data_IF_651721996521
#
_entry.id   IF_651721996521
#
_cell.length_a   1.000
_cell.length_b   1.000
_cell.length_c   1.000
_cell.angle_alpha   90.00
_cell.angle_beta   90.00
_cell.angle_gamma   90.00
#
_symmetry.space_group_name_H-M   'P 1'
#
loop_
_entity.id
_entity.type
_entity.pdbx_description
1 polymer ?
#
# COMPACT_ATOMS: atom_id res chain seq x y z
N UNK A 1 -0.60 1.83 -9.97
CA UNK A 1 -1.31 2.30 -10.85
C UNK A 1 -0.34 2.69 -11.58
N UNK A 2 0.77 2.50 -12.60
CA UNK A 2 1.38 4.11 -13.49
C UNK A 2 0.17 4.44 -14.63
N UNK A 3 0.14 5.74 -14.21
CA UNK A 3 -0.68 6.49 -15.46
C UNK A 3 0.88 6.51 -16.82
N UNK A 4 0.14 6.33 -18.16
CA UNK A 4 0.64 6.48 -19.25
C UNK A 4 0.86 7.85 -19.80
N UNK A 5 1.84 8.48 -19.94
CA UNK A 5 2.01 9.60 -20.45
C UNK A 5 2.85 10.37 -19.61
N UNK A 6 3.55 9.74 -18.64
CA UNK A 6 4.58 10.57 -18.54
C UNK A 6 4.30 12.09 -17.46
N UNK A 7 5.36 13.19 -17.32
CA UNK A 7 4.76 14.50 -16.42
C UNK A 7 4.07 15.16 -17.11
N UNK A 8 4.24 14.99 -18.37
CA UNK A 8 3.25 15.94 -19.41
C UNK A 8 1.78 15.62 -18.71
N UNK A 9 1.21 14.38 -19.49
CA UNK A 9 -0.41 13.75 -18.61
C UNK A 9 -0.35 13.89 -17.34
N UNK A 10 0.41 13.79 -16.40
CA UNK A 10 0.18 13.99 -14.92
C UNK A 10 -0.27 15.70 -14.92
N UNK A 11 0.61 16.40 -15.32
CA UNK A 11 0.21 17.97 -14.97
C UNK A 11 -1.19 18.50 -15.53
N UNK A 12 -0.84 17.94 -17.06
CA UNK A 12 -2.24 18.16 -17.48
C UNK A 12 -3.47 17.51 -16.65
N UNK A 13 -3.52 16.35 -16.59
CA UNK A 13 -4.77 15.88 -15.42
C UNK A 13 -4.49 16.71 -14.65
N UNK A 14 -3.49 16.66 -13.60
CA UNK A 14 -3.71 17.17 -11.86
C UNK A 14 -4.51 18.74 -11.93
N UNK A 15 -3.63 19.15 -13.32
CA UNK A 15 -4.39 20.49 -12.70
C UNK A 15 -5.71 20.66 -13.22
N UNK A 16 -6.28 19.88 -14.57
CA UNK A 16 -7.95 20.07 -14.39
C UNK A 16 -8.75 19.51 -13.39
N UNK A 17 -7.95 18.19 -12.79
CA UNK A 17 -8.90 17.87 -11.74
C UNK A 17 -8.78 18.90 -10.42
N UNK A 18 -7.94 19.83 -9.88
CA UNK A 18 -7.80 20.74 -9.29
C UNK A 18 -9.00 22.17 -9.74
N UNK A 19 -9.54 21.52 -10.71
CA UNK A 19 -10.13 22.91 -11.55
C UNK A 19 -9.64 23.77 -12.07
N UNK A 20 -8.34 23.85 -12.71
CA UNK A 20 -7.97 24.52 -13.31
C UNK A 20 -8.74 24.01 -14.80
N UNK A 21 -8.35 25.23 -15.90
CA UNK A 21 -8.13 24.16 -17.59
C UNK A 21 -6.77 24.58 -18.30
N UNK A 22 -6.71 23.50 -19.09
CA UNK A 22 -5.43 23.12 -20.11
C UNK A 22 -6.16 23.08 -21.14
N UNK A 23 -5.13 23.82 -22.27
CA UNK A 23 -5.34 24.11 -23.94
C UNK A 23 -4.14 23.92 -24.10
N UNK A 24 -3.97 22.92 -25.21
CA UNK A 24 -2.88 22.38 -25.99
C UNK A 24 -2.62 23.52 -26.98
N UNK A 25 -1.31 23.94 -27.01
CA UNK A 25 -1.02 25.05 -28.25
C UNK A 25 -0.44 24.41 -29.62
N UNK A 26 0.77 23.27 -28.90
CA UNK A 26 1.54 22.75 -29.74
C UNK A 26 2.04 21.29 -28.86
N UNK A 27 2.69 20.52 -29.96
CA UNK A 27 3.45 19.45 -29.23
C UNK A 27 4.66 19.69 -28.04
N UNK A 28 3.93 19.12 -26.57
CA UNK A 28 4.82 20.01 -25.28
C UNK A 28 4.52 21.18 -24.96
N UNK A 29 3.61 22.11 -25.66
CA UNK A 29 3.27 23.32 -24.93
C UNK A 29 1.81 23.54 -24.90
N UNK A 30 1.46 24.08 -23.10
CA UNK A 30 0.18 24.34 -22.98
C UNK A 30 0.11 25.23 -22.44
N UNK A 31 -0.95 25.88 -22.80
CA UNK A 31 -1.62 27.17 -21.94
C UNK A 31 -2.17 26.69 -20.37
N UNK A 32 -2.39 27.29 -19.46
CA UNK A 32 -3.45 26.56 -18.17
C UNK A 32 -3.29 28.21 -17.83
N UNK A 33 -4.47 27.63 -17.22
CA UNK A 33 -5.46 28.16 -16.04
C UNK A 33 -5.54 27.97 -15.42
N UNK A 34 -5.05 28.51 -13.90
CA UNK A 34 -4.55 28.16 -12.04
C UNK A 34 -5.17 29.15 -11.53
N UNK A 35 -5.68 28.90 -10.65
CA UNK A 35 -6.05 29.77 -9.05
C UNK A 35 -4.90 29.99 -8.28
N UNK A 36 -3.84 31.43 -8.37
CA UNK A 36 -3.14 31.66 -7.81
C UNK A 36 -3.21 31.59 -6.14
N UNK A 37 -2.27 31.55 -5.30
CA UNK A 37 -2.25 30.98 -4.08
C UNK A 37 -2.96 32.22 -3.39
N UNK A 38 -2.78 33.24 -3.32
CA UNK A 38 -3.13 34.37 -2.41
C UNK A 38 -4.34 35.11 -2.62
N UNK A 39 -4.55 35.33 -4.17
CA UNK A 39 -6.13 36.23 -5.12
C UNK A 39 -6.89 34.93 -5.65
N UNK A 40 -8.30 35.43 -5.03
CA UNK A 40 -8.82 34.36 -6.33
C UNK A 40 -8.77 34.47 -7.36
N UNK A 41 -7.60 35.06 -8.52
CA UNK A 41 -7.72 35.32 -9.71
C UNK A 41 -7.20 34.22 -10.20
N UNK A 42 -7.25 34.05 -11.54
CA UNK A 42 -7.11 32.94 -12.39
C UNK A 42 -6.15 33.38 -13.37
N UNK A 43 -4.60 33.03 -12.95
CA UNK A 43 -3.51 33.41 -13.84
C UNK A 43 -3.32 32.40 -15.05
N UNK A 44 -3.08 33.11 -16.06
CA UNK A 44 -2.48 31.77 -17.20
C UNK A 44 -1.12 31.72 -17.34
N UNK A 45 -0.79 30.79 -17.45
CA UNK A 45 0.85 30.08 -17.56
C UNK A 45 0.86 29.84 -18.86
N UNK A 46 1.90 29.53 -19.49
CA UNK A 46 2.57 28.84 -20.17
C UNK A 46 3.53 27.57 -19.78
N UNK A 47 3.31 26.41 -20.55
CA UNK A 47 3.75 25.56 -19.47
C UNK A 47 4.71 24.65 -20.89
N UNK A 48 6.15 24.40 -20.86
CA UNK A 48 6.83 23.61 -21.89
C UNK A 48 7.08 22.72 -21.22
N UNK A 49 7.54 20.88 -22.29
CA UNK A 49 7.46 19.81 -21.52
C UNK A 49 9.00 19.94 -21.99
N UNK A 50 9.09 20.25 -23.26
CA UNK A 50 10.53 20.22 -23.92
C UNK A 50 11.46 21.55 -24.51
N UNK A 51 12.83 21.06 -23.72
CA UNK A 51 13.49 21.88 -24.22
C UNK A 51 13.50 23.02 -24.94
N UNK A 52 13.80 22.64 -26.47
CA UNK A 52 13.50 22.98 -27.62
C UNK A 52 12.34 24.14 -28.19
N UNK A 53 11.15 23.81 -27.50
CA UNK A 53 9.76 24.22 -27.17
C UNK A 53 9.86 25.97 -26.24
N UNK A 54 11.05 25.62 -25.48
CA UNK A 54 11.45 27.17 -25.06
C UNK A 54 12.34 28.46 -25.48
N UNK A 55 13.37 27.48 -26.94
CA UNK A 55 13.91 28.43 -27.79
C UNK A 55 12.54 29.13 -28.74
N UNK A 56 11.56 28.39 -29.20
CA UNK A 56 10.55 29.28 -29.71
C UNK A 56 9.56 30.09 -28.87
N UNK A 57 9.39 29.51 -27.72
CA UNK A 57 8.50 30.14 -26.77
C UNK A 57 9.54 30.33 -25.55
N UNK A 58 10.26 31.57 -25.65
CA UNK A 58 11.06 32.16 -23.82
C UNK A 58 10.36 32.16 -23.02
N UNK A 59 8.97 32.69 -23.26
CA UNK A 59 7.89 33.08 -22.42
C UNK A 59 7.37 31.71 -21.06
N UNK A 60 7.47 30.60 -22.05
CA UNK A 60 6.97 29.37 -21.24
C UNK A 60 7.74 29.17 -20.26
N UNK A 61 6.91 27.99 -19.27
CA UNK A 61 7.91 27.49 -18.34
C UNK A 61 8.38 26.44 -18.41
N UNK A 62 9.79 25.69 -18.33
CA UNK A 62 9.73 24.22 -18.39
C UNK A 62 9.59 23.86 -17.64
N UNK A 63 8.99 22.39 -17.99
CA UNK A 63 8.39 21.84 -16.29
C UNK A 63 9.38 20.42 -16.53
N UNK A 64 10.07 20.19 -15.75
CA UNK A 64 11.10 19.23 -15.00
C UNK A 64 10.68 18.93 -13.83
N UNK A 65 11.04 17.29 -13.73
CA UNK A 65 11.25 16.85 -12.58
C UNK A 65 11.26 17.74 -10.55
N UNK A 66 11.88 18.69 -11.07
CA UNK A 66 13.04 19.99 -10.36
C UNK A 66 12.18 21.22 -10.30
N UNK A 67 11.23 21.12 -11.09
CA UNK A 67 11.04 22.56 -11.67
C UNK A 67 9.58 23.19 -10.13
N UNK A 68 9.38 24.13 -9.93
CA UNK A 68 8.78 24.93 -8.95
C UNK A 68 7.31 24.33 -9.16
N UNK A 69 6.94 24.38 -10.65
CA UNK A 69 5.75 24.31 -10.84
C UNK A 69 5.33 22.82 -10.67
N UNK A 70 6.03 22.27 -11.03
CA UNK A 70 5.91 20.45 -10.55
C UNK A 70 5.80 20.04 -9.37
N UNK A 71 6.25 20.77 -8.49
CA UNK A 71 6.43 20.56 -6.96
C UNK A 71 4.99 21.18 -6.37
N UNK A 72 4.95 22.54 -6.94
CA UNK A 72 3.24 22.70 -6.15
C UNK A 72 2.08 22.49 -6.53
N UNK A 73 1.95 21.57 -7.97
CA UNK A 73 1.26 20.75 -8.43
C UNK A 73 1.19 19.98 -7.35
N UNK A 74 1.82 18.90 -7.33
CA UNK A 74 1.96 17.81 -6.55
C UNK A 74 1.88 17.79 -5.28
N UNK A 75 2.24 19.16 -4.25
CA UNK A 75 1.60 19.31 -3.32
C UNK A 75 0.53 19.69 -3.11
N UNK A 76 -0.07 20.42 -4.01
CA UNK A 76 -1.74 20.80 -4.05
C UNK A 76 -2.57 19.26 -4.55
N UNK A 77 -2.19 18.34 -5.43
CA UNK A 77 -2.64 17.13 -5.87
C UNK A 77 -2.68 16.26 -4.38
N UNK A 78 -1.63 16.02 -3.39
CA UNK A 78 -0.95 15.63 -2.38
C UNK A 78 -1.93 16.04 -1.06
N UNK A 79 -2.10 17.42 -1.11
CA UNK A 79 -2.78 17.96 -0.16
C UNK A 79 -4.46 17.82 0.14
N UNK A 80 -5.26 17.19 -1.68
CA UNK A 80 -6.37 17.19 -1.64
C UNK A 80 -6.20 16.01 -2.43
N UNK A 81 -7.84 15.22 -2.30
CA UNK A 81 -7.97 14.06 -2.66
C UNK A 81 -7.51 12.42 -1.50
N UNK A 82 -7.47 13.62 -0.12
CA UNK A 82 -7.38 12.46 0.85
C UNK A 82 -8.59 11.39 0.70
N UNK A 83 -9.52 11.48 0.35
CA UNK A 83 -10.49 10.97 0.57
C UNK A 83 -11.27 11.09 -0.43
N UNK A 84 -11.50 9.80 -1.20
CA UNK A 84 -12.24 9.78 -2.52
C UNK A 84 -12.98 8.93 -3.29
N UNK A 85 -14.23 8.85 -3.73
CA UNK A 85 -14.77 7.72 -3.71
C UNK A 85 -14.45 7.49 -5.75
N UNK A 86 -14.83 6.09 -6.24
CA UNK A 86 -14.74 5.04 -7.56
C UNK A 86 -15.92 4.18 -7.53
N UNK A 87 -16.09 3.56 -8.68
CA UNK A 87 -17.30 2.62 -8.98
C UNK A 87 -16.15 1.89 -9.83
N UNK A 88 -16.17 0.31 -9.62
CA UNK A 88 -15.02 0.00 -10.26
C UNK A 88 -16.55 -0.44 -11.67
N UNK A 89 -16.39 -0.47 -13.54
CA UNK A 89 -16.69 -0.78 -14.26
C UNK A 89 -17.03 -1.90 -15.01
N UNK A 90 -17.49 -2.71 -13.84
CA UNK A 90 -17.51 -3.92 -14.64
C UNK A 90 -18.83 -4.27 -14.60
N UNK A 91 -19.86 -5.05 -15.54
CA UNK A 91 -20.91 -5.25 -15.31
C UNK A 91 -21.41 -6.61 -14.71
N UNK A 92 -22.07 -6.89 -13.72
CA UNK A 92 -22.88 -8.30 -13.38
C UNK A 92 -23.63 -9.03 -14.38
N UNK A 93 -22.73 -10.09 -14.40
CA UNK A 93 -23.36 -11.13 -15.58
C UNK A 93 -24.98 -11.86 -14.07
N UNK A 94 -26.00 -11.98 -14.33
CA UNK A 94 -26.66 -12.40 -13.29
C UNK A 94 -27.82 -13.51 -14.26
N UNK A 95 -27.40 -14.95 -14.03
CA UNK A 95 -27.75 -15.67 -14.48
C UNK A 95 -27.92 -17.07 -13.83
N UNK A 96 -28.90 -17.94 -14.19
CA UNK A 96 -28.68 -19.22 -13.80
C UNK A 96 -27.57 -20.01 -13.61
N UNK A 97 -26.63 -19.85 -14.78
CA UNK A 97 -25.33 -20.75 -15.03
C UNK A 97 -24.30 -20.03 -13.64
N UNK A 98 -24.04 -18.68 -13.69
CA UNK A 98 -23.61 -17.82 -12.44
C UNK A 98 -24.36 -18.63 -11.32
N UNK A 99 -25.34 -18.70 -10.96
CA UNK A 99 -25.65 -19.55 -9.34
C UNK A 99 -25.38 -20.77 -9.49
N UNK A 100 -25.50 -21.56 -10.66
CA UNK A 100 -24.01 -23.24 -10.32
C UNK A 100 -22.93 -23.39 -10.56
N UNK A 101 -22.37 -22.09 -11.12
CA UNK A 101 -21.32 -21.90 -10.58
C UNK A 101 -20.57 -21.71 -9.27
N UNK A 102 -21.29 -20.58 -8.69
CA UNK A 102 -20.95 -20.41 -7.01
C UNK A 102 -21.17 -20.96 -6.41
N UNK A 103 -22.30 -22.48 -6.95
CA UNK A 103 -22.70 -23.56 -6.13
C UNK A 103 -21.69 -24.10 -6.09
N UNK A 104 -20.80 -24.47 -6.61
CA UNK A 104 -19.74 -25.29 -7.25
C UNK A 104 -18.12 -24.69 -6.58
N UNK A 105 -19.02 -23.46 -5.87
CA UNK A 105 -17.42 -22.78 -5.59
C UNK A 105 -17.55 -23.44 -3.66
N UNK A 106 -18.40 -23.85 -3.39
CA UNK A 106 -18.73 -24.53 -1.64
C UNK A 106 -18.79 -26.09 -2.10
N UNK A 107 -18.61 -26.36 -0.78
CA UNK A 107 -18.85 -28.02 -0.05
C UNK A 107 -20.09 -27.94 1.24
N UNK A 108 -21.28 -28.60 0.17
CA UNK A 108 -22.78 -28.46 1.24
C UNK A 108 -22.29 -29.49 2.08
N UNK A 109 -22.08 -29.99 3.10
CA UNK A 109 -22.27 -30.88 4.08
C UNK A 109 -23.14 -31.48 4.69
N UNK A 110 -23.58 -32.61 4.02
CA UNK A 110 -24.96 -33.17 3.91
C UNK A 110 -26.03 -32.27 3.47
N UNK A 111 -26.05 -31.78 2.77
CA UNK A 111 -27.19 -30.66 2.52
C UNK A 111 -26.97 -30.38 0.75
N UNK A 112 -28.11 -29.64 0.40
CA UNK A 112 -28.21 -28.83 -1.04
C UNK A 112 -28.35 -27.71 -1.16
N UNK A 113 -27.72 -26.36 -1.83
CA UNK A 113 -27.83 -25.05 -1.43
C UNK A 113 -28.75 -24.96 -3.35
N UNK A 114 -29.93 -24.19 -3.05
CA UNK A 114 -30.83 -24.24 -4.43
C UNK A 114 -30.56 -22.23 -4.29
N UNK A 115 -30.09 -21.78 -5.70
CA UNK A 115 -30.72 -20.75 -5.58
C UNK A 115 -31.86 -20.09 -5.77
N UNK A 116 -32.21 -18.70 -5.16
CA UNK A 116 -33.34 -17.93 -5.84
C UNK A 116 -32.97 -16.98 -6.85
N UNK A 117 -33.44 -15.85 -7.19
CA UNK A 117 -33.23 -15.09 -8.04
C UNK A 117 -31.81 -14.13 -7.26
N UNK A 118 -30.52 -14.25 -8.49
CA UNK A 118 -29.59 -13.38 -8.06
C UNK A 118 -29.90 -11.74 -8.08
N UNK A 119 -29.03 -11.00 -7.37
CA UNK A 119 -29.75 -9.35 -7.72
C UNK A 119 -28.04 -8.72 -7.53
N UNK A 120 -27.86 -7.68 -8.04
CA UNK A 120 -26.60 -7.02 -8.45
C UNK A 120 -26.43 -6.22 -6.83
N UNK A 121 -25.50 -5.91 -6.09
CA UNK A 121 -25.09 -5.28 -4.96
C UNK A 121 -23.57 -4.52 -5.17
N UNK A 122 -23.62 -3.34 -4.58
CA UNK A 122 -21.77 -2.63 -4.83
C UNK A 122 -21.55 -3.16 -3.13
N UNK A 123 -20.00 -3.55 -3.23
CA UNK A 123 -19.41 -4.23 -2.36
C UNK A 123 -18.42 -3.14 -1.83
N UNK A 124 -18.49 -2.33 -1.04
CA UNK A 124 -17.77 -1.22 -0.71
C UNK A 124 -16.17 -2.05 -0.09
N UNK A 125 -15.22 -1.17 -0.79
CA UNK A 125 -13.64 -1.50 -0.54
C UNK A 125 -13.14 -0.34 -0.10
N UNK A 126 -11.88 -0.32 0.58
CA UNK A 126 -11.08 0.51 1.10
C UNK A 126 -9.42 0.18 0.39
N UNK A 127 -8.89 1.42 -0.35
CA UNK A 127 -7.99 1.20 -1.26
C UNK A 127 -6.97 2.16 -0.59
N UNK A 128 -6.18 2.07 0.48
CA UNK A 128 -5.54 2.69 1.65
C UNK A 128 -4.15 3.05 1.07
N UNK A 129 -3.79 4.25 0.68
CA UNK A 129 -2.25 4.32 0.15
C UNK A 129 -1.44 4.13 1.12
N UNK A 130 -0.37 3.97 1.41
CA UNK A 130 0.75 4.67 2.63
C UNK A 130 1.74 4.89 1.84
N UNK A 131 2.61 6.13 2.57
CA UNK A 131 4.31 6.09 2.17
C UNK A 131 4.97 5.98 3.11
N UNK A 132 5.65 4.83 2.93
CA UNK A 132 6.80 4.22 3.86
C UNK A 132 8.30 5.10 3.37
N UNK A 133 9.09 5.87 4.36
CA UNK A 133 10.40 6.23 3.85
C UNK A 133 11.08 5.14 4.95
N UNK A 134 12.30 5.32 4.41
CA UNK A 134 13.37 4.89 4.93
C UNK A 134 14.36 5.62 4.92
N UNK A 135 14.85 5.64 6.49
CA UNK A 135 15.93 6.89 6.33
C UNK A 135 17.16 6.06 7.33
N UNK A 136 18.30 6.13 6.58
CA UNK A 136 19.57 6.16 6.78
C UNK A 136 20.50 7.20 6.32
N UNK A 137 21.69 6.35 5.78
CA UNK A 137 22.94 7.58 4.88
C UNK A 137 21.93 8.16 3.79
N UNK A 138 20.89 7.59 3.47
CA UNK A 138 20.34 8.34 1.83
C UNK A 138 18.54 8.00 2.67
N UNK A 139 17.49 8.53 2.27
CA UNK A 139 16.56 8.67 2.00
C UNK A 139 15.41 7.98 0.48
N UNK A 140 14.59 6.55 0.89
CA UNK A 140 14.07 6.05 0.41
C UNK A 140 12.39 6.36 0.44
N UNK A 141 11.61 6.71 -0.52
CA UNK A 141 10.42 6.52 -0.41
C UNK A 141 9.62 5.41 -1.19
N UNK A 142 8.35 4.92 -0.39
CA UNK A 142 8.12 3.75 -1.44
C UNK A 142 6.31 4.09 -0.97
N UNK A 143 5.66 3.60 -1.59
CA UNK A 143 4.26 3.50 -1.65
C UNK A 143 3.59 2.46 -1.40
N UNK A 144 3.01 2.22 -0.64
CA UNK A 144 2.34 0.58 -0.14
C UNK A 144 0.50 0.85 -0.45
N UNK A 145 0.32 0.20 -1.16
CA UNK A 145 -1.60 -0.14 -1.58
C UNK A 145 -1.87 -1.27 -0.65
N UNK A 146 -2.91 -1.02 -0.20
CA UNK A 146 -3.90 -1.77 0.99
C UNK A 146 -5.16 -1.64 0.60
N UNK A 147 -5.84 -2.67 0.05
CA UNK A 147 -7.36 -2.73 -0.65
C UNK A 147 -7.78 -4.13 0.86
N UNK A 148 -8.73 -3.09 1.14
CA UNK A 148 -9.31 -3.79 2.45
C UNK A 148 -10.63 -4.18 1.96
N UNK A 149 -11.79 -5.66 1.89
CA UNK A 149 -12.87 -5.52 1.75
C UNK A 149 -13.56 -4.87 3.05
N UNK A 150 -14.61 -3.91 2.74
CA UNK A 150 -15.13 -3.33 3.70
C UNK A 150 -16.47 -3.45 4.69
N UNK A 151 -16.81 -5.05 3.59
CA UNK A 151 -18.06 -5.52 4.45
C UNK A 151 -17.45 -6.84 5.17
N UNK A 152 -16.29 -6.92 5.16
CA UNK A 152 -15.71 -8.47 6.21
C UNK A 152 -14.41 -8.13 6.73
N UNK A 153 -13.29 -7.42 6.09
CA UNK A 153 -12.22 -7.27 6.56
C UNK A 153 -11.58 -7.73 5.75
N UNK A 154 -11.67 -8.64 4.72
CA UNK A 154 -10.66 -9.51 4.15
C UNK A 154 -9.76 -8.58 3.09
N UNK A 155 -8.37 -9.08 2.48
CA UNK A 155 -7.40 -7.99 2.04
C UNK A 155 -7.47 -8.88 0.81
N UNK A 156 -7.66 -7.66 -0.04
CA UNK A 156 -7.85 -8.21 -1.60
C UNK A 156 -6.91 -7.54 -2.59
N UNK A 157 -5.62 -8.70 -2.44
CA UNK A 157 -4.95 -8.77 -3.26
C UNK A 157 -4.90 -8.03 -4.90
N UNK A 158 -5.74 -8.73 -5.66
CA UNK A 158 -5.47 -8.33 -7.07
C UNK A 158 -6.69 -7.05 -7.10
N UNK A 159 -6.61 -6.19 -6.46
CA UNK A 159 -7.22 -5.18 -6.79
C UNK A 159 -6.70 -3.95 -8.10
N UNK A 160 -5.09 -3.84 -7.70
CA UNK A 160 -4.88 -3.68 -8.90
C UNK A 160 -5.15 -3.67 -10.39
N UNK A 161 -5.14 -5.07 -10.68
CA UNK A 161 -5.42 -5.77 -11.92
C UNK A 161 -6.58 -5.43 -12.41
N UNK A 162 -7.96 -5.55 -11.03
CA UNK A 162 -8.99 -5.15 -11.56
C UNK A 162 -9.08 -3.97 -12.00
N UNK A 163 -8.83 -2.67 -11.58
CA UNK A 163 -8.48 -1.70 -12.14
C UNK A 163 -8.57 -1.17 -13.04
N UNK A 164 -6.87 -1.79 -13.45
CA UNK A 164 -6.48 -1.72 -14.67
C UNK A 164 -7.17 -2.18 -16.18
N UNK A 165 -7.92 -3.15 -15.61
CA UNK A 165 -9.19 -4.32 -16.72
C UNK A 165 -9.99 -3.16 -17.11
N UNK A 166 -10.79 -3.33 -15.64
CA UNK A 166 -12.14 -2.21 -15.81
C UNK A 166 -12.35 -0.72 -16.21
N UNK A 167 -11.37 -0.10 -15.75
CA UNK A 167 -11.34 1.20 -15.00
C UNK A 167 -12.35 1.56 -14.29
N UNK A 168 -12.43 3.02 -13.82
CA UNK A 168 -13.07 3.74 -12.76
C UNK A 168 -14.25 4.52 -13.25
N UNK A 169 -15.05 4.68 -12.39
CA UNK A 169 -16.46 5.75 -12.89
C UNK A 169 -16.22 6.90 -11.45
N UNK A 170 -16.31 7.83 -11.58
CA UNK A 170 -16.96 8.69 -10.49
C UNK A 170 -18.04 8.67 -10.05
N UNK A 171 -19.17 8.34 -10.71
CA UNK A 171 -20.62 8.07 -10.25
C UNK A 171 -20.72 6.39 -10.60
N UNK A 172 -21.83 5.89 -10.08
CA UNK A 172 -22.44 4.48 -9.93
C UNK A 172 -23.00 3.95 -11.44
N UNK A 173 -22.34 3.50 -12.08
CA UNK A 173 -23.43 3.28 -13.52
C UNK A 173 -24.51 2.95 -13.16
N UNK A 174 -25.21 2.22 -12.25
CA UNK A 174 -26.37 1.41 -11.68
C UNK A 174 -26.47 1.99 -10.39
N UNK A 175 -27.98 2.21 -10.06
CA UNK A 175 -28.63 2.05 -8.80
C UNK A 175 -28.71 1.40 -8.11
N UNK A 176 -27.57 0.13 -7.50
CA UNK A 176 -27.62 -0.81 -6.64
C UNK A 176 -27.43 -0.36 -5.36
N UNK A 177 -28.30 -1.52 -4.36
CA UNK A 177 -28.29 -1.21 -2.97
C UNK A 177 -26.44 -1.84 -2.62
N UNK A 178 -26.62 -0.99 -1.44
CA UNK A 178 -24.84 -0.98 -0.68
C UNK A 178 -24.82 -2.28 -0.21
N UNK A 179 -23.87 -3.01 -0.05
CA UNK A 179 -23.68 -3.85 1.00
C UNK A 179 -22.85 -3.13 2.61
N UNK A 180 -23.31 -3.96 3.79
CA UNK A 180 -23.12 -3.07 5.16
C UNK A 180 -21.41 -2.95 4.98
N UNK A 181 -21.00 -1.49 5.72
CA UNK A 181 -19.77 -1.74 6.00
C UNK A 181 -19.26 -1.66 7.67
N UNK A 182 -18.21 -2.09 7.24
CA UNK A 182 -17.30 -1.72 9.02
C UNK A 182 -16.89 -0.64 9.32
N UNK A 183 -16.91 -0.22 10.52
CA UNK A 183 -16.50 0.67 10.90
C UNK A 183 -15.26 1.33 10.87
N UNK A 184 -14.67 2.70 10.27
CA UNK A 184 -13.37 2.93 9.33
C UNK A 184 -12.77 2.55 10.48
N UNK A 185 -12.47 2.92 11.59
CA UNK A 185 -11.35 2.57 12.40
C UNK A 185 -10.95 0.92 12.30
N UNK A 186 -11.78 -0.01 12.57
CA UNK A 186 -12.12 -1.20 12.06
C UNK A 186 -10.78 -1.74 10.98
N UNK A 187 -11.63 -1.19 9.61
CA UNK A 187 -10.85 -1.30 8.33
C UNK A 187 -9.60 -0.61 8.46
N UNK A 188 -9.14 0.42 9.12
CA UNK A 188 -7.64 1.13 9.02
C UNK A 188 -6.83 0.07 9.74
N UNK A 189 -7.54 -0.31 10.87
CA UNK A 189 -6.33 -1.63 12.01
C UNK A 189 -6.69 -2.46 11.01
N UNK A 190 -7.00 -3.05 10.26
CA UNK A 190 -6.82 -4.34 8.91
C UNK A 190 -5.60 -3.81 8.32
N UNK A 191 -5.85 -2.71 7.42
CA UNK A 191 -5.18 -2.37 6.55
C UNK A 191 -3.94 -1.78 7.12
N UNK A 192 -3.59 -1.44 8.13
CA UNK A 192 -1.79 -1.15 9.01
C UNK A 192 -1.34 -2.60 9.07
N UNK A 193 -2.31 -3.39 9.83
CA UNK A 193 -1.50 -4.68 10.15
C UNK A 193 -1.14 -5.30 8.86
N UNK A 194 -1.81 -5.28 7.52
CA UNK A 194 -1.20 -5.87 6.11
C UNK A 194 -0.21 -4.80 5.42
N UNK A 195 -0.65 -3.31 5.45
CA UNK A 195 1.06 -2.81 5.20
C UNK A 195 2.11 -2.72 6.32
N UNK A 196 1.84 -3.11 7.51
CA UNK A 196 2.96 -3.47 8.03
C UNK A 196 3.68 -5.07 7.80
N UNK A 197 2.83 -6.03 7.40
CA UNK A 197 3.68 -7.22 6.92
C UNK A 197 4.15 -7.17 5.55
N UNK A 198 3.77 -5.96 4.24
CA UNK A 198 4.40 -5.63 3.44
C UNK A 198 5.37 -5.15 3.44
N UNK A 199 5.70 -4.20 4.31
CA UNK A 199 7.32 -3.71 4.39
C UNK A 199 8.14 -3.88 4.96
N UNK A 200 7.92 -5.47 5.83
CA UNK A 200 9.16 -6.15 5.97
C UNK A 200 9.91 -7.09 5.50
N UNK A 201 9.45 -7.07 4.46
CA UNK A 201 10.34 -7.56 2.92
C UNK A 201 12.09 -6.90 2.16
N UNK A 202 11.04 -5.65 1.93
CA UNK A 202 11.79 -4.02 1.95
C UNK A 202 12.64 -3.75 3.00
N UNK A 203 12.00 -3.44 4.21
CA UNK A 203 13.47 -3.14 5.39
C UNK A 203 14.00 -4.25 5.67
N UNK A 204 13.99 -6.13 5.29
CA UNK A 204 15.15 -6.63 5.67
C UNK A 204 16.03 -6.87 4.74
N UNK A 205 15.50 -6.17 3.19
CA UNK A 205 16.10 -6.27 2.23
C UNK A 205 17.51 -4.97 2.41
N UNK A 206 17.43 -3.86 2.46
CA UNK A 206 17.73 -2.42 2.90
C UNK A 206 18.83 -2.85 4.09
N UNK A 207 18.15 -3.47 5.13
CA UNK A 207 18.81 -3.65 6.57
C UNK A 207 20.18 -4.79 6.26
N UNK A 208 19.96 -5.23 5.50
CA UNK A 208 21.28 -6.46 5.09
C UNK A 208 22.20 -5.70 3.61
N UNK A 209 21.72 -4.90 3.34
CA UNK A 209 22.77 -3.91 2.38
C UNK A 209 23.42 -2.71 3.35
N UNK A 210 22.49 -2.35 4.28
CA UNK A 210 23.07 -1.61 5.15
C UNK A 210 24.31 -2.22 6.25
N UNK A 211 23.89 -3.04 6.16
CA UNK A 211 24.83 -4.07 7.14
C UNK A 211 26.57 -4.72 6.64
N UNK A 212 26.08 -4.71 5.42
CA UNK A 212 27.16 -5.30 4.95
C UNK A 212 28.27 -4.16 4.51
N UNK A 213 27.79 -2.85 4.08
CA UNK A 213 28.79 -1.59 4.13
C UNK A 213 28.87 -1.27 5.43
N UNK A 214 28.15 -1.52 6.91
CA UNK A 214 28.56 -0.91 7.80
C UNK A 214 30.00 -2.04 8.28
N UNK A 215 29.37 -3.58 7.64
CA UNK A 215 31.15 -4.02 7.88
C UNK A 215 32.34 -3.87 7.14
N UNK A 216 31.94 -3.36 6.50
CA UNK A 216 33.21 -3.06 5.09
C UNK A 216 33.79 -2.03 5.67
N UNK A 217 32.83 -0.91 5.93
CA UNK A 217 33.50 0.46 6.47
C UNK A 217 34.30 -0.12 7.88
N UNK A 218 33.57 -0.23 9.12
CA UNK A 218 33.72 -0.38 10.11
C UNK A 218 35.45 -1.65 10.12
N UNK A 219 35.16 -2.73 9.47
CA UNK A 219 36.63 -3.11 9.49
C UNK A 219 37.48 -2.43 8.53
N UNK A 220 37.49 -1.86 7.40
CA UNK A 220 38.36 -0.91 6.80
C UNK A 220 39.09 0.51 8.12
N UNK A 221 38.00 1.07 8.89
CA UNK A 221 38.52 1.69 9.79
C UNK A 221 39.62 1.50 11.19
N UNK A 222 38.80 -0.28 11.50
CA UNK A 222 39.87 -0.50 12.22
C UNK A 222 40.97 -0.85 12.06
N UNK A 223 41.15 -1.37 11.31
CA UNK A 223 42.27 -2.03 10.55
C UNK A 223 43.60 -0.73 10.04
N UNK A 224 42.50 0.66 9.93
CA UNK A 224 43.85 1.66 9.97
C UNK A 224 44.20 1.85 11.24
N UNK A 225 42.92 1.81 12.70
CA UNK A 225 43.57 2.24 13.80
C UNK A 225 44.51 0.90 14.37
N UNK A 226 43.90 0.09 14.36
CA UNK A 226 45.43 -1.34 14.47
C UNK A 226 46.39 -0.79 14.01
N UNK A 227 46.82 -0.46 12.65
CA UNK A 227 48.27 -0.50 12.21
C UNK A 227 48.54 0.60 12.47
N UNK A 228 48.03 1.87 13.24
CA UNK A 228 48.23 2.91 13.87
C UNK A 228 48.72 2.97 15.10
N UNK A 229 47.82 2.19 15.77
CA UNK A 229 48.19 1.69 17.64
C UNK A 229 49.69 0.73 17.10
N UNK A 230 50.02 0.10 16.16
CA UNK A 230 50.97 -0.85 16.00
C UNK A 230 52.10 -0.22 15.89
N UNK A 231 51.79 0.50 14.94
CA UNK A 231 53.58 2.16 14.79
C UNK A 231 53.49 2.76 16.28
N UNK A 232 52.97 2.77 16.67
CA UNK A 232 53.27 3.71 18.02
C UNK A 232 53.73 2.92 19.48
N UNK A 233 53.09 1.73 19.13
CA UNK A 233 53.40 0.48 20.15
C UNK A 233 55.13 0.39 20.17
N UNK A 234 55.23 0.02 18.63
CA UNK A 234 57.10 -0.50 17.78
C UNK A 234 57.95 0.65 18.66
N UNK A 235 57.16 2.16 18.40
CA UNK A 235 58.09 3.60 18.65
C UNK A 235 58.41 3.30 20.46
N UNK A 236 57.25 2.88 20.93
CA UNK A 236 57.37 2.79 22.34
C UNK A 236 58.14 1.39 23.52
N UNK A 237 58.07 0.21 22.77
CA UNK A 237 59.04 -0.90 22.76
C UNK A 237 60.66 -0.11 22.16
N UNK A 238 60.94 0.02 21.39
CA UNK A 238 62.05 0.48 21.11
C UNK A 238 62.79 1.89 22.29
N UNK A 239 61.99 2.37 23.18
CA UNK A 239 62.59 2.96 24.08
C UNK A 239 62.79 2.62 25.45
N UNK A 240 63.62 2.73 26.40
CA UNK A 240 64.34 2.28 27.99
C UNK A 240 63.12 2.17 28.60
N UNK A 241 63.13 1.48 29.44
CA UNK A 241 61.80 1.02 30.98
C UNK A 241 62.09 2.29 31.56
N UNK A 242 61.19 3.45 31.45
CA UNK A 242 61.49 4.82 32.29
C UNK A 242 61.71 6.08 31.51
N UNK A 243 62.11 6.02 29.96
CA UNK A 243 62.14 6.73 29.48
C UNK A 243 61.11 7.77 29.91
N UNK A 244 61.03 9.33 29.78
CA UNK A 244 60.40 10.13 30.19
C UNK A 244 59.69 9.98 28.41
N UNK A 245 59.94 10.12 27.31
CA UNK A 245 59.39 9.54 26.18
C UNK A 245 58.17 8.74 26.14
N UNK A 246 58.11 7.86 26.77
CA UNK A 246 57.10 6.90 26.69
C UNK A 246 55.29 7.85 27.50
N UNK A 247 55.71 8.56 28.21
CA UNK A 247 54.41 9.07 28.64
C UNK A 247 53.09 9.86 27.73
N UNK A 248 54.42 10.73 26.60
CA UNK A 248 53.41 11.75 25.44
C UNK A 248 53.31 10.31 24.71
N UNK A 249 53.70 8.63 24.49
CA UNK A 249 53.19 7.79 23.44
C UNK A 249 52.12 7.35 24.32
N UNK A 250 51.93 7.05 25.40
CA UNK A 250 50.73 6.44 26.08
C UNK A 250 49.66 7.40 25.99
N UNK A 251 49.98 8.26 26.25
CA UNK A 251 48.88 9.60 25.95
C UNK A 251 48.46 9.85 24.38
N UNK A 252 48.94 9.32 23.20
CA UNK A 252 48.45 9.81 22.22
C UNK A 252 47.80 7.65 21.82
N UNK A 253 48.62 6.91 22.20
CA UNK A 253 47.72 5.68 22.15
C UNK A 253 46.45 5.75 22.60
N UNK A 254 46.19 6.39 24.01
CA UNK A 254 44.79 6.67 24.81
C UNK A 254 44.11 7.35 23.29
N UNK A 255 44.58 8.60 23.22
CA UNK A 255 44.07 9.71 22.07
C UNK A 255 43.37 8.68 20.74
N UNK A 256 44.17 7.48 20.48
CA UNK A 256 43.65 7.02 19.20
C UNK A 256 42.92 6.49 19.62
N UNK A 257 42.24 5.78 20.58
CA UNK A 257 41.74 4.43 21.00
C UNK A 257 40.28 4.99 21.47
N UNK A 258 40.24 6.14 21.92
CA UNK A 258 38.76 7.28 22.00
C UNK A 258 38.07 7.89 20.59
N UNK A 259 39.33 7.96 19.55
CA UNK A 259 39.00 8.17 18.65
C UNK A 259 38.24 7.39 17.31
N UNK A 260 39.06 5.89 17.69
CA UNK A 260 38.43 4.42 16.53
C UNK A 260 37.11 4.13 17.41
N UNK A 261 37.07 5.11 18.49
CA UNK A 261 35.51 4.30 19.23
C UNK A 261 34.73 5.20 18.80
N UNK A 262 35.14 6.49 18.90
CA UNK A 262 34.00 7.39 18.00
C UNK A 262 34.06 7.51 16.76
N UNK A 263 34.60 7.35 15.84
CA UNK A 263 34.60 6.91 14.43
C UNK A 263 33.54 5.45 14.34
N UNK A 264 34.09 4.23 14.60
CA UNK A 264 33.04 3.27 15.42
C UNK A 264 31.12 3.86 15.36
N UNK A 265 31.38 4.29 16.45
CA UNK A 265 30.32 4.94 16.92
C UNK A 265 29.25 5.87 15.86
N UNK A 266 30.03 6.76 15.12
CA UNK A 266 29.72 7.54 14.30
C UNK A 266 28.82 6.47 13.12
N UNK A 267 29.95 5.44 12.34
CA UNK A 267 29.37 4.59 11.31
C UNK A 267 28.23 3.64 11.93
N UNK A 268 28.26 3.39 13.02
CA UNK A 268 27.04 2.54 13.87
C UNK A 268 25.51 3.67 13.43
N UNK A 269 25.98 5.09 13.94
CA UNK A 269 24.94 6.18 14.08
C UNK A 269 24.49 5.89 12.33
N UNK A 270 26.08 6.36 11.54
CA UNK A 270 24.92 6.53 9.57
C UNK A 270 23.92 5.79 8.92
N UNK A 271 24.59 4.01 9.76
CA UNK A 271 23.66 2.79 9.12
C UNK A 271 22.57 2.82 9.75
N UNK A 272 22.46 3.53 10.75
CA UNK A 272 20.72 3.23 11.56
C UNK A 272 19.95 3.38 10.54
N UNK A 273 18.86 2.30 10.36
CA UNK A 273 17.38 2.15 9.51
C UNK A 273 16.32 2.60 10.09
N UNK A 274 15.60 3.35 9.83
CA UNK A 274 14.70 4.09 10.48
C UNK A 274 13.44 3.77 9.30
N UNK A 275 12.33 3.53 9.50
CA UNK A 275 11.10 3.31 8.78
C UNK A 275 10.02 4.03 9.05
N UNK A 276 9.53 5.31 8.75
CA UNK A 276 8.35 6.22 9.06
C UNK A 276 7.50 5.77 7.95
N UNK A 277 6.24 5.58 8.45
CA UNK A 277 4.73 5.33 7.23
C UNK A 277 4.18 6.32 8.14
N UNK A 278 3.13 6.77 6.72
CA UNK A 278 2.11 7.98 6.70
C UNK A 278 1.13 7.37 5.90
N UNK A 279 -0.43 7.65 6.30
CA UNK A 279 -1.69 7.08 5.79
C UNK A 279 -1.39 8.54 4.71
N UNK A 280 -1.63 8.41 3.11
CA UNK A 280 -1.70 9.56 1.91
C UNK A 280 -3.11 9.52 2.07
N UNK A 281 -3.57 8.73 1.69
CA UNK A 281 -4.85 8.84 1.05
C UNK A 281 -5.67 7.52 1.28
N UNK A 282 -7.01 7.81 0.75
CA UNK A 282 -8.06 6.34 1.23
C UNK A 282 -9.26 6.45 -0.32
N UNK A 283 -8.63 5.54 -1.02
CA UNK A 283 -9.80 5.18 -1.93
C UNK A 283 -11.32 4.64 -1.53
N UNK A 284 -12.34 5.51 -1.43
CA UNK A 284 -13.91 4.42 -1.26
C UNK A 284 -14.19 3.61 -2.81
N UNK A 285 -13.61 2.63 -3.24
CA UNK A 285 -14.09 1.83 -4.41
C UNK A 285 -14.87 0.93 -4.42
N UNK A 286 -16.21 1.11 -4.88
CA UNK A 286 -17.23 0.02 -5.32
C UNK A 286 -17.27 -0.99 -6.30
N UNK A 287 -16.98 -2.21 -5.63
CA UNK A 287 -16.68 -3.29 -7.03
C UNK A 287 -18.46 -4.06 -6.94
N UNK A 288 -18.49 -4.35 -8.13
CA UNK A 288 -19.65 -5.16 -8.53
C UNK A 288 -19.95 -6.41 -7.88
N UNK A 289 -21.21 -6.48 -7.19
CA UNK A 289 -21.35 -8.50 -6.97
C UNK A 289 -22.49 -8.62 -6.88
N UNK A 290 -22.68 -10.30 -7.41
CA UNK A 290 -24.11 -10.78 -7.63
C UNK A 290 -24.61 -11.27 -6.38
N UNK A 291 -25.18 -11.09 -5.08
CA UNK A 291 -25.85 -11.86 -4.15
C UNK A 291 -26.90 -12.75 -4.81
N UNK A 292 -27.42 -13.80 -4.80
CA UNK A 292 -28.53 -14.60 -4.31
C UNK A 292 -28.47 -15.22 -3.24
N UNK A 293 -29.91 -15.31 -2.46
CA UNK A 293 -30.63 -15.37 -1.87
C UNK A 293 -30.89 -16.86 -2.00
N UNK A 294 -30.91 -17.91 -1.25
CA UNK A 294 -30.95 -19.15 -1.94
C UNK A 294 -31.24 -19.86 -0.28
N UNK A 295 -31.82 -21.61 -0.51
CA UNK A 295 -32.14 -22.44 0.46
C UNK A 295 -31.02 -23.32 0.55
N UNK A 296 -30.80 -23.87 1.91
CA UNK A 296 -29.90 -24.89 1.98
C UNK A 296 -30.50 -25.66 2.84
N UNK A 297 -30.53 -26.83 2.12
CA UNK A 297 -32.27 -28.31 2.39
C UNK A 297 -31.12 -29.72 2.74
N UNK A 298 -31.14 -29.81 3.94
CA UNK A 298 -30.71 -31.01 4.46
C UNK A 298 -31.83 -32.14 4.95
N UNK A 299 -31.52 -33.24 5.00
CA UNK A 299 -32.48 -34.31 5.57
C UNK A 299 -33.52 -33.97 6.65
N UNK A 300 -33.56 -33.06 7.55
CA UNK A 300 -33.89 -32.91 8.63
C UNK A 300 -34.72 -31.51 8.93
N UNK A 301 -33.54 -30.40 8.38
CA UNK A 301 -34.39 -29.05 8.56
C UNK A 301 -33.30 -28.59 7.13
N UNK A 302 -33.71 -27.24 6.90
CA UNK A 302 -33.47 -25.98 6.16
C UNK A 302 -33.68 -24.64 6.46
N UNK A 303 -32.30 -23.71 5.78
CA UNK A 303 -31.89 -22.91 6.51
C UNK A 303 -31.62 -21.92 5.42
N UNK A 304 -32.42 -20.44 5.20
CA UNK A 304 -31.78 -19.31 4.46
C UNK A 304 -30.21 -19.37 4.62
N UNK A 305 -29.58 -19.13 2.83
CA UNK A 305 -27.80 -19.01 3.07
C UNK A 305 -28.27 -17.82 1.62
N UNK A 306 -27.79 -16.96 1.87
CA UNK A 306 -27.13 -15.79 1.09
C UNK A 306 -25.65 -16.04 0.19
N UNK A 307 -25.53 -16.43 -0.36
CA UNK A 307 -24.03 -16.42 -1.05
C UNK A 307 -24.06 -15.54 -2.42
N UNK A 308 -22.51 -14.92 -2.47
CA UNK A 308 -22.10 -13.92 -3.21
C UNK A 308 -20.93 -14.45 -4.18
N UNK A 309 -21.03 -13.88 -5.38
CA UNK A 309 -20.58 -13.81 -6.73
C UNK A 309 -19.68 -13.15 -7.09
N UNK A 310 -18.10 -12.77 -7.35
CA UNK A 310 -17.60 -11.91 -7.60
C UNK A 310 -17.25 -11.74 -9.12
N UNK A 311 -18.30 -10.88 -9.71
CA UNK A 311 -18.19 -11.08 -11.46
C UNK A 311 -16.86 -10.51 -11.65
N UNK A 312 -15.99 -9.93 -11.16
CA UNK A 312 -14.44 -9.44 -11.71
C UNK A 312 -13.60 -10.51 -11.70
N UNK A 313 -13.59 -11.43 -10.76
CA UNK A 313 -12.75 -12.65 -10.63
C UNK A 313 -13.41 -13.73 -10.84
N UNK A 314 -14.83 -14.10 -11.20
CA UNK A 314 -15.19 -14.97 -11.78
C UNK A 314 -15.49 -16.12 -10.59
N UNK A 315 -15.76 -15.93 -9.05
CA UNK A 315 -15.41 -16.47 -8.35
C UNK A 315 -16.03 -16.61 -7.08
N UNK A 316 -16.94 -17.67 -6.05
CA UNK A 316 -17.73 -17.44 -5.32
C UNK A 316 -16.84 -16.39 -3.97
N UNK A 317 -17.31 -15.69 -2.93
CA UNK A 317 -16.78 -15.10 -2.17
C UNK A 317 -17.48 -16.24 -0.90
N UNK A 318 -16.89 -16.34 0.41
CA UNK A 318 -16.68 -16.96 0.97
C UNK A 318 -18.25 -16.60 2.03
N UNK A 319 -18.86 -18.02 2.57
CA UNK A 319 -20.29 -17.63 3.26
C UNK A 319 -19.76 -17.29 4.39
N UNK A 320 -21.43 -16.51 5.63
CA UNK A 320 -20.84 -16.31 7.08
C UNK A 320 -21.55 -17.64 7.31
N UNK A 321 -20.92 -17.96 8.57
CA UNK A 321 -21.65 -19.08 9.58
C UNK A 321 -22.69 -18.26 10.70
N UNK A 322 -23.82 -19.11 10.71
CA UNK A 322 -24.79 -18.31 11.11
C UNK A 322 -24.60 -18.66 12.90
N UNK A 323 -23.71 -19.62 13.30
CA UNK A 323 -23.28 -19.31 14.82
C UNK A 323 -22.50 -18.70 15.05
N UNK A 324 -20.75 -18.99 14.32
CA UNK A 324 -19.96 -18.26 14.49
C UNK A 324 -19.24 -16.98 14.35
N UNK A 325 -20.24 -16.46 12.97
CA UNK A 325 -20.18 -15.53 12.03
C UNK A 325 -18.55 -15.61 11.39
N UNK A 326 -18.13 -16.94 11.61
CA UNK A 326 -16.77 -16.83 10.94
C UNK A 326 -17.08 -17.24 8.89
N UNK A 327 -16.17 -16.65 8.63
CA UNK A 327 -16.01 -17.10 7.06
C UNK A 327 -15.28 -18.45 6.59
N UNK A 328 -16.46 -19.01 5.30
CA UNK A 328 -16.06 -20.43 4.77
C UNK A 328 -16.77 -20.77 3.88
N UNK A 329 -15.83 -21.92 2.58
CA UNK A 329 -16.77 -22.66 1.60
C UNK A 329 -17.10 -23.78 2.18
N UNK A 330 -16.79 -24.39 3.16
CA UNK A 330 -17.89 -25.29 3.42
C UNK A 330 -18.69 -25.01 4.51
N UNK A 331 -19.88 -25.36 4.17
CA UNK A 331 -21.36 -24.81 4.71
C UNK A 331 -22.07 -25.96 5.19
N UNK A 332 -23.08 -26.52 6.08
CA UNK A 332 -24.27 -27.54 6.22
C UNK A 332 -25.22 -26.77 7.34
N UNK A 333 -25.65 -27.72 7.68
CA UNK A 333 -27.04 -27.39 8.30
C UNK A 333 -26.54 -27.76 9.77
N UNK A 334 -26.68 -26.47 11.07
CA UNK A 334 -26.62 -27.09 12.38
C UNK A 334 -28.17 -27.64 12.90
N UNK A 335 -27.93 -28.00 13.84
CA UNK A 335 -29.32 -28.49 14.86
C UNK A 335 -29.97 -27.52 15.13
N UNK A 336 -29.89 -26.52 15.40
CA UNK A 336 -30.78 -25.13 15.37
C UNK A 336 -31.36 -24.77 14.25
N UNK A 337 -31.22 -25.05 13.16
CA UNK A 337 -31.57 -24.82 11.90
C UNK A 337 -31.20 -23.77 11.12
N UNK A 338 -29.76 -23.56 11.81
CA UNK A 338 -29.08 -22.24 10.68
C UNK A 338 -27.69 -23.05 9.57
N UNK A 339 -27.27 -22.22 9.00
CA UNK A 339 -26.26 -22.56 8.10
C UNK A 339 -25.24 -22.25 8.87
N UNK A 340 -24.02 -23.19 8.91
CA UNK A 340 -22.96 -23.21 9.88
C UNK A 340 -21.89 -23.61 9.18
N UNK A 341 -20.73 -23.18 9.48
CA UNK A 341 -19.14 -23.76 9.10
C UNK A 341 -19.40 -25.37 9.65
N UNK A 342 -18.04 -25.93 9.02
CA UNK A 342 -17.85 -27.55 9.41
C UNK A 342 -17.20 -27.35 10.91
N UNK A 343 -16.54 -26.39 11.72
CA UNK A 343 -16.33 -26.48 13.15
C UNK A 343 -17.79 -26.24 13.79
N UNK A 344 -18.32 -25.54 13.41
CA UNK A 344 -19.55 -25.09 14.19
C UNK A 344 -20.44 -26.79 14.38
N UNK A 345 -20.91 -27.18 13.17
CA UNK A 345 -21.68 -28.07 13.04
C UNK A 345 -21.00 -29.64 13.91
N UNK A 346 -19.26 -29.68 13.93
CA UNK A 346 -18.73 -30.70 15.01
C UNK A 346 -17.46 -29.54 15.85
N UNK A 347 -18.23 -29.73 16.78
CA UNK A 347 -17.21 -28.82 17.78
C UNK A 347 -16.05 -29.70 18.82
N UNK A 348 -16.10 -31.02 18.34
CA UNK A 348 -15.78 -31.77 19.38
C UNK A 348 -14.41 -32.00 18.06
N UNK A 349 -14.36 -32.44 16.71
CA UNK A 349 -13.44 -32.31 15.76
C UNK A 349 -12.60 -31.25 15.96
N UNK A 350 -12.52 -30.29 16.48
CA UNK A 350 -12.09 -28.93 16.06
C UNK A 350 -11.98 -28.22 17.61
N UNK A 351 -11.14 -28.37 18.45
CA UNK A 351 -10.94 -27.64 19.73
C UNK A 351 -10.51 -26.05 19.38
N UNK A 352 -10.73 -25.59 18.85
CA UNK A 352 -10.06 -24.12 18.44
C UNK A 352 -10.87 -22.81 19.14
N UNK A 353 -11.13 -22.26 20.24
CA UNK A 353 -11.16 -20.91 19.98
C UNK A 353 -12.69 -20.42 20.12
N UNK A 354 -13.47 -20.39 21.30
CA UNK A 354 -14.51 -19.33 22.04
C UNK A 354 -13.75 -18.12 21.94
N UNK A 355 -14.02 -17.15 21.19
CA UNK A 355 -13.92 -15.71 21.89
C UNK A 355 -15.40 -15.53 21.91
#
# INVERSE_FOLDING_TARGET
>A
MRAPGGIEAFIVTAIECLGGAVEKRADGLYTVLWPAEATAEIEARQLAFDPEVIEEEPGAELVTFASPTLEQIVQRATASGRVARAFLNATPSISPGTAVQLARSYRFLDASWRAEAGRAWWLPVGLFLFRARYLSDSREEDLVEVGVNLADGRILRRLAEAIDRYGLSPDPPEAWPMMAELPAGEAYAVARAEMERKILSPLGRQRRGLESRLARESGRAAAYYDELTREFEEQQKSLPAGDPGRVPLDSKLRAIGLEQEGRLAELRGKYKLEAEVALLSVLRLYLPRVVFAGRLTGKRHAAELTLVWDPVEQVGEPGRCGCCGGLTYEMGLHRSGVAACLPCLDPEAHPQGRR
#
